data_IF_723266233781
#
_entry.id   IF_723266233781
#
_cell.length_a   1.000
_cell.length_b   1.000
_cell.length_c   1.000
_cell.angle_alpha   90.00
_cell.angle_beta   90.00
_cell.angle_gamma   90.00
#
_symmetry.space_group_name_H-M   'P 1'
#
loop_
_entity.id
_entity.type
_entity.pdbx_description
1 polymer ?
#
# COMPACT_ATOMS: atom_id res chain seq x y z
N UNK A 1 -0.81 57.88 9.29
CA UNK A 1 0.42 57.36 9.32
C UNK A 1 1.23 57.27 8.60
N UNK A 2 2.40 57.87 8.26
CA UNK A 2 3.30 57.13 6.81
C UNK A 2 4.19 56.66 7.66
N UNK A 3 4.11 55.42 6.58
CA UNK A 3 5.17 54.03 6.88
C UNK A 3 6.20 54.00 6.01
N UNK A 4 7.48 54.32 7.32
CA UNK A 4 8.42 54.67 7.02
C UNK A 4 8.98 53.87 5.76
N UNK A 5 9.56 54.90 3.96
CA UNK A 5 9.55 54.07 3.32
C UNK A 5 11.52 53.48 3.28
N UNK A 6 11.61 53.54 3.81
CA UNK A 6 13.52 53.04 4.11
C UNK A 6 13.95 51.82 4.38
N UNK A 7 12.79 50.73 4.55
CA UNK A 7 12.46 49.49 4.64
C UNK A 7 12.80 48.35 3.73
N UNK A 8 14.34 48.59 3.45
CA UNK A 8 14.84 47.48 2.52
C UNK A 8 14.32 45.59 3.02
N UNK A 9 12.98 45.39 1.91
CA UNK A 9 12.28 44.06 1.71
C UNK A 9 13.42 43.52 1.23
N UNK A 10 13.61 41.97 2.30
CA UNK A 10 14.46 41.33 2.03
C UNK A 10 14.05 40.54 0.67
N UNK A 11 15.25 40.12 0.19
CA UNK A 11 15.14 39.68 -1.52
C UNK A 11 14.46 38.08 -1.48
N UNK A 12 14.39 37.48 -0.29
CA UNK A 12 13.61 36.18 -0.08
C UNK A 12 11.84 36.64 0.34
N UNK A 13 11.58 37.98 0.57
CA UNK A 13 10.28 38.66 0.89
C UNK A 13 9.86 38.80 -1.10
N UNK A 14 10.49 39.49 -1.42
CA UNK A 14 10.21 39.25 -2.46
C UNK A 14 9.97 38.27 -3.83
N UNK A 15 10.52 37.20 -3.57
CA UNK A 15 10.52 36.31 -4.24
C UNK A 15 8.99 35.51 -3.75
N UNK A 16 9.04 35.83 -2.34
CA UNK A 16 7.66 34.87 -1.85
C UNK A 16 6.48 35.50 -2.37
N UNK A 17 6.27 36.48 -2.31
CA UNK A 17 5.40 37.81 -3.14
C UNK A 17 4.48 37.32 -4.02
N UNK A 18 5.95 37.18 -5.20
CA UNK A 18 6.00 36.84 -6.80
C UNK A 18 5.49 34.99 -6.54
N UNK A 19 5.59 34.05 -5.71
CA UNK A 19 5.23 32.65 -5.85
C UNK A 19 4.01 32.60 -5.33
N UNK A 20 3.91 33.25 -4.47
CA UNK A 20 1.88 33.51 -4.23
C UNK A 20 1.38 34.49 -4.89
N UNK A 21 1.98 34.84 -6.24
CA UNK A 21 0.61 35.46 -6.85
C UNK A 21 0.82 37.11 -6.52
N UNK A 22 1.22 37.96 -5.40
CA UNK A 22 0.81 39.39 -4.88
C UNK A 22 1.69 39.92 -5.58
N UNK A 23 2.62 39.65 -6.37
CA UNK A 23 3.11 40.47 -7.34
C UNK A 23 3.41 39.93 -8.26
N UNK A 24 3.43 40.42 -9.30
CA UNK A 24 3.66 40.22 -10.86
C UNK A 24 4.94 40.57 -11.53
N UNK A 25 5.75 39.29 -12.11
CA UNK A 25 6.95 40.06 -12.69
C UNK A 25 6.61 40.04 -14.25
N UNK A 26 7.06 41.27 -14.47
CA UNK A 26 7.40 42.11 -15.72
C UNK A 26 8.19 42.21 -16.28
N UNK A 27 8.56 41.18 -17.00
CA UNK A 27 10.21 40.90 -17.50
C UNK A 27 10.88 41.30 -16.45
N UNK A 28 12.21 42.55 -16.13
CA UNK A 28 13.23 42.72 -14.70
C UNK A 28 12.44 43.45 -13.91
N UNK A 29 10.68 43.83 -14.10
CA UNK A 29 10.45 45.04 -13.23
C UNK A 29 8.95 44.11 -11.88
N UNK A 30 9.24 43.98 -11.02
CA UNK A 30 8.53 43.96 -10.09
C UNK A 30 7.27 45.06 -10.15
N UNK A 31 5.78 44.48 -10.45
CA UNK A 31 4.59 45.44 -10.61
C UNK A 31 4.30 45.33 -8.69
N UNK A 32 4.20 46.35 -7.86
CA UNK A 32 3.36 46.03 -6.59
C UNK A 32 2.31 45.96 -6.85
N UNK A 33 1.32 45.88 -7.69
CA UNK A 33 0.24 45.93 -8.20
C UNK A 33 -0.40 44.53 -8.57
N UNK A 34 -0.36 43.54 -7.71
CA UNK A 34 -1.06 42.53 -8.49
C UNK A 34 -2.60 41.80 -7.78
N UNK A 35 -2.74 40.52 -7.56
CA UNK A 35 -4.02 39.98 -6.99
C UNK A 35 -3.51 39.87 -5.30
N UNK A 36 -4.86 40.79 -4.46
CA UNK A 36 -5.12 41.49 -3.56
C UNK A 36 -4.49 39.83 -2.41
N UNK A 37 -3.87 40.29 -1.25
CA UNK A 37 -3.37 39.30 -0.35
C UNK A 37 -4.17 38.28 0.14
N UNK A 38 -5.39 38.82 0.31
CA UNK A 38 -6.79 38.30 0.71
C UNK A 38 -7.32 36.77 -0.25
N UNK A 39 -6.89 37.60 -1.62
CA UNK A 39 -7.30 36.37 -2.61
C UNK A 39 -5.69 35.37 -2.84
N UNK A 40 -4.71 35.81 -3.42
CA UNK A 40 -3.25 35.50 -3.40
C UNK A 40 -3.02 33.44 -2.83
N UNK A 41 -3.58 34.32 -1.49
CA UNK A 41 -2.78 33.60 -0.01
C UNK A 41 -3.44 31.93 0.38
N UNK A 42 -4.79 32.43 0.46
CA UNK A 42 -5.74 30.96 0.71
C UNK A 42 -5.42 30.21 -0.99
N UNK A 43 -5.53 30.93 -2.34
CA UNK A 43 -5.65 30.14 -3.59
C UNK A 43 -4.33 29.40 -3.89
N UNK A 44 -3.31 30.09 -3.17
CA UNK A 44 -2.18 29.26 -3.58
C UNK A 44 -1.63 28.37 -2.25
N UNK A 45 -2.10 28.18 -0.68
CA UNK A 45 -2.41 27.39 0.06
C UNK A 45 -3.09 26.23 -0.80
N UNK A 46 -4.22 26.74 -1.03
CA UNK A 46 -4.98 25.46 -1.56
C UNK A 46 -4.45 24.83 -2.59
N UNK A 47 -3.59 25.21 -3.29
CA UNK A 47 -3.05 24.14 -4.55
C UNK A 47 -1.78 23.70 -4.06
N UNK A 48 -0.92 24.26 -3.15
CA UNK A 48 0.23 23.66 -1.98
C UNK A 48 -0.48 22.47 -1.02
N UNK A 49 -1.59 22.61 -0.85
CA UNK A 49 -2.09 21.84 0.28
C UNK A 49 -2.57 20.87 -1.19
N UNK A 50 -3.43 20.29 -2.21
CA UNK A 50 -3.48 20.07 -2.80
C UNK A 50 -2.37 19.19 -3.68
N UNK A 51 -1.49 19.47 -3.68
CA UNK A 51 -0.01 18.77 -4.47
C UNK A 51 0.82 18.47 -3.00
N UNK A 52 0.83 18.47 -1.51
CA UNK A 52 1.05 17.96 -0.47
C UNK A 52 0.53 16.84 -0.09
N UNK A 53 -1.05 16.75 -0.52
CA UNK A 53 -2.12 15.51 -0.37
C UNK A 53 -1.70 14.55 -1.56
N UNK A 54 -1.66 14.83 -2.74
CA UNK A 54 -1.21 14.27 -3.67
C UNK A 54 -0.33 13.59 -3.68
N UNK A 55 1.04 14.04 -2.95
CA UNK A 55 2.56 13.68 -2.72
C UNK A 55 2.65 12.90 -1.76
N UNK A 56 1.79 12.71 -0.76
CA UNK A 56 1.69 11.62 0.32
C UNK A 56 0.53 10.91 -0.02
N UNK A 57 -0.19 10.73 -0.45
CA UNK A 57 -1.22 9.52 -1.56
C UNK A 57 0.00 8.90 -2.19
N UNK A 58 0.67 9.31 -2.70
CA UNK A 58 1.70 8.97 -3.74
C UNK A 58 2.67 8.15 -3.43
N UNK A 59 3.29 8.71 -1.84
CA UNK A 59 4.25 7.72 -1.03
C UNK A 59 3.37 6.72 -0.34
N UNK A 60 2.51 6.98 0.15
CA UNK A 60 1.81 5.65 0.61
C UNK A 60 1.87 4.50 -0.02
N UNK A 61 1.04 4.77 -1.20
CA UNK A 61 0.82 3.95 -2.25
C UNK A 61 2.12 3.27 -2.97
N UNK A 62 2.78 4.09 -2.91
CA UNK A 62 4.50 3.30 -3.00
C UNK A 62 4.93 2.01 -2.54
N UNK A 63 4.57 3.02 -0.94
CA UNK A 63 5.45 1.40 0.13
C UNK A 63 4.20 0.49 0.33
N UNK A 64 2.81 0.88 0.12
CA UNK A 64 2.05 -0.39 0.34
C UNK A 64 2.35 -1.26 -0.84
N UNK A 65 2.34 -1.17 -2.46
CA UNK A 65 3.09 -1.43 -3.64
C UNK A 65 4.39 -2.56 -2.95
N UNK A 66 5.23 -1.67 -2.89
CA UNK A 66 6.81 -2.50 -2.56
C UNK A 66 6.51 -3.46 -1.60
N UNK A 67 5.90 -3.04 -0.31
CA UNK A 67 5.76 -4.45 0.65
C UNK A 67 4.61 -5.50 -0.02
N UNK A 68 3.87 -5.19 -0.79
CA UNK A 68 3.29 -5.96 -1.72
C UNK A 68 3.94 -6.63 -2.32
N UNK A 69 4.93 -6.18 -3.42
CA UNK A 69 5.95 -6.91 -4.36
C UNK A 69 6.79 -7.97 -3.17
N UNK A 70 7.11 -7.38 -2.63
CA UNK A 70 8.02 -8.38 -1.24
C UNK A 70 7.75 -9.28 -0.95
N UNK A 71 5.89 -9.01 -0.55
CA UNK A 71 5.31 -10.37 0.18
C UNK A 71 5.12 -11.91 -0.98
N UNK A 72 4.70 -11.29 -2.50
CA UNK A 72 4.36 -12.06 -3.37
C UNK A 72 5.78 -12.77 -3.87
N UNK A 73 6.39 -12.18 -3.66
CA UNK A 73 7.85 -12.75 -4.20
C UNK A 73 8.39 -13.94 -3.01
N UNK A 74 7.81 -13.51 -1.80
CA UNK A 74 8.51 -14.53 -0.98
C UNK A 74 8.11 -15.80 -0.87
N UNK A 75 6.50 -15.29 -1.05
CA UNK A 75 5.51 -16.71 -0.70
C UNK A 75 5.59 -17.63 -2.33
N UNK A 76 5.67 -16.82 -3.43
CA UNK A 76 6.14 -17.25 -4.86
C UNK A 76 7.30 -18.57 -4.44
N UNK A 77 8.25 -17.91 -4.17
CA UNK A 77 9.40 -18.98 -3.78
C UNK A 77 9.56 -19.89 -2.74
N UNK A 78 8.30 -19.60 -2.14
CA UNK A 78 8.44 -20.42 -1.08
C UNK A 78 7.45 -21.46 -1.75
N UNK A 79 6.45 -21.53 -2.18
CA UNK A 79 5.32 -22.50 -3.34
C UNK A 79 6.41 -23.24 -4.50
N UNK A 80 7.69 -22.33 -5.20
CA UNK A 80 8.12 -23.00 -5.97
C UNK A 80 8.88 -24.29 -5.43
N UNK A 81 10.18 -23.57 -4.25
CA UNK A 81 10.69 -24.62 -3.43
C UNK A 81 10.12 -26.13 -3.06
N UNK A 82 8.93 -25.54 -2.15
CA UNK A 82 8.29 -26.58 -1.86
C UNK A 82 7.75 -27.31 -3.25
N UNK A 83 7.06 -26.94 -4.20
CA UNK A 83 6.22 -27.82 -5.11
C UNK A 83 7.54 -28.29 -6.02
N UNK A 84 8.82 -28.26 -6.21
CA UNK A 84 10.23 -28.79 -6.80
C UNK A 84 10.42 -30.01 -6.03
N UNK A 85 10.52 -29.31 -4.40
CA UNK A 85 11.36 -30.82 -4.02
C UNK A 85 10.02 -31.76 -3.94
N UNK A 86 8.74 -31.68 -3.59
CA UNK A 86 7.40 -32.52 -3.96
C UNK A 86 8.27 -33.49 -5.05
N UNK A 87 7.94 -32.64 -6.25
CA UNK A 87 8.01 -33.86 -7.34
C UNK A 87 8.97 -34.58 -7.37
N UNK A 88 10.10 -34.31 -6.98
CA UNK A 88 11.14 -34.64 -6.84
C UNK A 88 11.28 -35.51 -5.97
N UNK A 89 10.99 -35.75 -5.09
CA UNK A 89 10.71 -36.57 -4.21
C UNK A 89 9.96 -38.03 -4.82
N UNK A 90 8.63 -37.74 -5.54
CA UNK A 90 8.03 -38.40 -6.57
C UNK A 90 8.59 -39.09 -7.06
N UNK A 91 9.46 -38.37 -7.84
CA UNK A 91 10.52 -38.82 -9.28
C UNK A 91 11.14 -39.96 -8.62
N UNK A 92 11.89 -39.56 -7.60
CA UNK A 92 12.99 -40.62 -7.37
C UNK A 92 12.37 -41.62 -6.63
N UNK A 93 10.96 -41.85 -6.37
CA UNK A 93 10.65 -42.91 -5.51
C UNK A 93 10.15 -43.48 -6.51
N UNK A 94 9.88 -43.33 -8.07
CA UNK A 94 9.39 -44.07 -9.08
C UNK A 94 10.41 -44.67 -9.75
N UNK A 95 11.89 -44.29 -9.62
CA UNK A 95 12.62 -44.38 -10.48
C UNK A 95 14.12 -44.97 -10.37
N UNK A 96 14.81 -44.81 -8.90
CA UNK A 96 15.77 -45.20 -8.21
C UNK A 96 16.52 -44.44 -9.05
N UNK A 97 16.62 -43.46 -9.20
CA UNK A 97 17.62 -42.73 -10.91
C UNK A 97 18.39 -41.27 -9.86
N UNK A 98 19.11 -40.97 -10.65
CA UNK A 98 20.08 -39.67 -10.57
C UNK A 98 19.40 -39.49 -12.00
N UNK A 99 17.83 -38.87 -11.81
CA UNK A 99 17.72 -38.41 -12.94
C UNK A 99 17.79 -36.87 -12.96
N UNK A 100 18.17 -36.33 -14.48
CA UNK A 100 17.93 -34.87 -14.83
C UNK A 100 16.45 -34.03 -14.65
N UNK A 101 16.77 -33.10 -13.81
CA UNK A 101 15.07 -32.70 -13.24
C UNK A 101 14.56 -31.43 -13.57
N UNK A 102 14.11 -30.63 -13.75
CA UNK A 102 13.60 -30.00 -14.20
C UNK A 102 13.22 -28.98 -13.58
N UNK A 103 13.55 -27.50 -13.11
CA UNK A 103 13.47 -26.90 -11.99
C UNK A 103 11.44 -26.10 -12.93
N UNK A 104 10.93 -26.46 -12.02
CA UNK A 104 9.17 -26.34 -12.89
C UNK A 104 9.20 -24.46 -12.25
N UNK A 105 8.95 -23.60 -12.86
CA UNK A 105 8.31 -22.15 -12.57
C UNK A 105 6.76 -22.00 -12.33
N UNK A 106 6.19 -22.12 -10.75
CA UNK A 106 4.99 -22.41 -10.35
C UNK A 106 4.11 -21.32 -10.75
N UNK A 107 5.06 -20.13 -10.78
CA UNK A 107 3.88 -18.89 -11.39
C UNK A 107 3.42 -19.10 -12.30
N UNK A 108 4.47 -19.21 -13.46
CA UNK A 108 4.19 -19.52 -15.04
C UNK A 108 2.89 -20.62 -15.05
N UNK A 109 2.79 -21.28 -14.26
CA UNK A 109 1.79 -22.98 -14.53
C UNK A 109 0.53 -22.43 -13.98
N UNK A 110 0.51 -21.74 -12.48
CA UNK A 110 -0.86 -21.10 -11.71
C UNK A 110 -1.28 -19.76 -12.60
N UNK A 111 -0.51 -19.10 -13.46
CA UNK A 111 -0.84 -18.17 -14.13
C UNK A 111 -1.38 -18.58 -15.61
N UNK A 112 -1.50 -19.95 -15.72
CA UNK A 112 -2.02 -20.61 -17.08
C UNK A 112 -3.56 -20.67 -17.42
N UNK A 113 -4.48 -20.03 -16.25
CA UNK A 113 -5.65 -19.73 -16.39
C UNK A 113 -6.77 -21.33 -16.27
N UNK A 114 -5.73 -22.32 -16.11
CA UNK A 114 -6.20 -24.12 -16.17
C UNK A 114 -6.13 -24.23 -14.12
N UNK A 115 -5.70 -23.48 -13.94
CA UNK A 115 -6.45 -24.01 -12.10
C UNK A 115 -7.39 -22.79 -11.63
N UNK A 116 -8.52 -23.43 -10.72
CA UNK A 116 -9.55 -23.11 -10.08
C UNK A 116 -9.28 -22.59 -8.87
N UNK A 117 -9.72 -22.31 -8.03
CA UNK A 117 -10.25 -21.59 -6.75
C UNK A 117 -9.00 -22.56 -5.68
N UNK A 118 -9.01 -23.71 -5.40
CA UNK A 118 -8.26 -25.37 -4.76
C UNK A 118 -7.37 -26.24 -5.87
N UNK A 119 -5.94 -25.26 -5.55
CA UNK A 119 -4.88 -26.20 -6.74
C UNK A 119 -3.91 -26.82 -5.82
N UNK A 120 -4.29 -28.22 -6.28
CA UNK A 120 -3.84 -29.86 -5.63
C UNK A 120 -2.52 -30.09 -6.57
N UNK A 121 -1.56 -30.40 -5.50
CA UNK A 121 0.14 -31.54 -6.34
C UNK A 121 -0.50 -31.78 -7.76
N UNK A 122 -1.23 -32.65 -7.50
CA UNK A 122 -2.12 -33.37 -8.53
C UNK A 122 -2.86 -32.68 -9.91
N UNK A 123 -3.25 -31.58 -9.73
CA UNK A 123 -3.72 -30.82 -10.68
C UNK A 123 -2.46 -29.70 -11.84
N UNK A 124 -1.26 -29.63 -10.49
CA UNK A 124 -0.20 -29.22 -11.05
C UNK A 124 0.73 -30.58 -12.04
N UNK A 125 0.72 -31.68 -11.65
CA UNK A 125 1.39 -32.55 -12.09
C UNK A 125 0.17 -33.00 -13.67
N UNK A 126 -0.86 -33.22 -13.76
CA UNK A 126 -1.75 -33.08 -15.21
C UNK A 126 -1.32 -31.84 -15.86
N UNK A 127 -1.09 -30.69 -15.22
CA UNK A 127 -0.90 -29.58 -15.94
C UNK A 127 0.52 -29.66 -16.92
N UNK A 128 1.72 -30.38 -15.96
CA UNK A 128 2.95 -30.56 -16.81
C UNK A 128 2.54 -31.52 -17.73
N UNK A 129 2.43 -32.86 -17.72
CA UNK A 129 2.23 -34.04 -18.21
C UNK A 129 1.01 -33.02 -20.09
N UNK A 130 0.22 -32.37 -19.56
CA UNK A 130 -0.98 -31.66 -20.89
C UNK A 130 0.08 -30.57 -21.30
N UNK A 131 0.58 -29.82 -20.91
CA UNK A 131 1.30 -28.37 -21.53
C UNK A 131 2.51 -28.49 -21.43
N UNK A 132 3.18 -29.21 -20.82
CA UNK A 132 4.65 -28.84 -20.39
C UNK A 132 5.63 -30.37 -21.12
N UNK A 133 4.80 -31.54 -21.71
CA UNK A 133 5.69 -32.11 -21.53
C UNK A 133 6.45 -32.59 -23.17
N UNK A 134 6.04 -31.88 -23.78
CA UNK A 134 7.41 -31.92 -25.05
C UNK A 134 7.84 -30.89 -25.05
N UNK A 135 7.70 -29.39 -24.10
CA UNK A 135 8.60 -29.13 -24.01
C UNK A 135 9.83 -29.40 -23.47
N UNK A 136 9.85 -30.24 -22.21
CA UNK A 136 10.15 -30.66 -21.17
C UNK A 136 11.33 -32.02 -21.75
N UNK A 137 10.88 -32.62 -22.49
CA UNK A 137 11.00 -33.70 -23.46
C UNK A 137 12.03 -33.30 -24.14
N UNK A 138 12.21 -32.71 -25.06
CA UNK A 138 13.14 -31.97 -26.05
C UNK A 138 13.99 -31.54 -25.29
N UNK A 139 13.86 -30.87 -24.00
CA UNK A 139 14.92 -30.75 -23.19
C UNK A 139 16.18 -31.84 -22.24
N UNK A 140 15.44 -33.18 -22.92
CA UNK A 140 15.91 -33.88 -22.23
C UNK A 140 15.62 -34.17 -20.96
N UNK A 141 14.54 -34.09 -20.53
CA UNK A 141 13.72 -34.84 -19.39
C UNK A 141 13.12 -36.03 -19.53
N UNK A 142 13.60 -36.38 -20.38
CA UNK A 142 12.56 -37.37 -21.27
C UNK A 142 12.16 -38.70 -19.32
N UNK A 143 12.73 -39.10 -18.58
CA UNK A 143 12.57 -39.68 -17.33
C UNK A 143 11.70 -39.00 -16.73
N UNK A 144 11.77 -37.78 -16.05
CA UNK A 144 10.91 -37.23 -15.43
C UNK A 144 9.53 -37.22 -16.24
N UNK A 145 9.04 -36.74 -17.74
CA UNK A 145 8.38 -36.83 -18.31
C UNK A 145 7.65 -38.17 -18.24
N UNK A 146 8.47 -39.53 -18.87
CA UNK A 146 7.33 -40.47 -18.79
C UNK A 146 6.97 -40.86 -17.26
N UNK A 147 7.71 -40.22 -15.81
CA UNK A 147 7.23 -40.03 -14.32
C UNK A 147 5.86 -39.83 -14.53
N UNK A 148 5.91 -38.62 -15.14
CA UNK A 148 4.59 -37.81 -15.07
C UNK A 148 3.36 -38.37 -15.24
N UNK A 149 3.87 -38.77 -16.63
CA UNK A 149 2.65 -39.35 -17.19
C UNK A 149 2.66 -40.17 -16.79
N UNK A 150 3.15 -41.27 -16.29
CA UNK A 150 2.74 -42.40 -15.74
C UNK A 150 1.98 -42.38 -14.36
N UNK A 151 2.35 -41.32 -13.80
CA UNK A 151 1.27 -40.80 -12.71
C UNK A 151 -0.45 -40.61 -13.45
N UNK A 152 0.14 -39.59 -14.26
CA UNK A 152 -1.52 -38.80 -14.25
C UNK A 152 -2.50 -40.23 -15.31
N UNK A 153 -1.60 -41.02 -15.31
CA UNK A 153 -2.08 -42.73 -16.90
C UNK A 153 -2.69 -43.56 -16.04
N UNK A 154 -2.06 -43.47 -14.74
CA UNK A 154 -2.33 -44.58 -13.71
C UNK A 154 -3.20 -44.21 -12.64
N UNK A 155 -3.02 -43.24 -12.21
CA UNK A 155 -4.07 -42.31 -10.82
C UNK A 155 -4.97 -41.52 -10.92
N UNK A 156 -5.82 -41.82 -10.19
CA UNK A 156 -6.76 -40.72 -10.31
C UNK A 156 -6.40 -40.17 -8.73
N UNK A 157 -6.77 -38.30 -8.74
CA UNK A 157 -6.04 -37.95 -7.66
C UNK A 157 -6.68 -38.14 -6.40
N UNK A 158 -7.65 -38.79 -5.94
CA UNK A 158 -7.56 -39.65 -4.89
C UNK A 158 -6.86 -40.52 -4.39
N UNK A 159 -6.70 -41.71 -5.67
CA UNK A 159 -5.20 -42.35 -5.15
C UNK A 159 -3.99 -41.95 -5.38
N UNK A 160 -3.48 -40.66 -6.01
CA UNK A 160 -2.61 -39.91 -5.85
C UNK A 160 -2.06 -40.10 -4.76
N UNK A 161 -2.95 -38.50 -3.94
CA UNK A 161 -3.05 -38.11 -2.95
C UNK A 161 -2.92 -38.67 -1.52
N UNK A 162 -3.47 -40.01 -1.67
CA UNK A 162 -3.28 -41.17 -0.25
C UNK A 162 -1.75 -41.41 -0.48
N UNK A 163 -1.36 -41.86 -1.84
CA UNK A 163 0.11 -42.55 -1.76
C UNK A 163 1.15 -41.59 -1.48
N UNK A 164 0.85 -40.60 -1.72
CA UNK A 164 1.79 -38.83 -1.72
C UNK A 164 0.91 -38.58 -0.84
N UNK A 165 0.49 -38.94 0.35
CA UNK A 165 0.01 -37.75 1.51
C UNK A 165 0.54 -36.42 1.88
N UNK A 166 1.59 -36.75 2.22
CA UNK A 166 2.64 -35.75 3.20
C UNK A 166 2.89 -34.69 1.86
N UNK A 167 3.20 -35.22 0.27
CA UNK A 167 3.44 -34.58 -0.35
C UNK A 167 2.47 -33.27 -0.73
N UNK A 168 1.04 -33.76 -1.18
CA UNK A 168 -0.28 -33.43 -1.29
C UNK A 168 -0.48 -32.73 -0.16
N UNK A 169 -0.50 -32.67 1.20
CA UNK A 169 -1.01 -31.95 2.36
C UNK A 169 0.38 -30.68 2.17
N UNK A 170 1.56 -30.80 2.09
CA UNK A 170 2.23 -29.72 2.28
C UNK A 170 1.45 -28.59 1.05
N UNK A 171 2.03 -29.02 -0.35
CA UNK A 171 1.30 -28.28 -1.31
C UNK A 171 0.32 -27.51 -0.97
N UNK A 172 -1.00 -28.06 -0.42
CA UNK A 172 -2.11 -27.24 -0.20
C UNK A 172 -2.14 -26.34 0.95
N UNK A 173 -0.84 -27.13 2.30
CA UNK A 173 -0.93 -26.21 3.01
C UNK A 173 0.10 -25.02 2.56
N UNK A 174 0.84 -24.58 1.52
CA UNK A 174 1.79 -23.81 0.98
C UNK A 174 0.49 -23.11 0.15
N UNK A 175 -0.69 -23.83 -0.50
CA UNK A 175 -1.34 -22.71 -1.28
C UNK A 175 -2.28 -21.91 -0.11
N UNK A 176 -2.57 -22.91 0.84
CA UNK A 176 -3.49 -21.85 2.12
C UNK A 176 -2.72 -21.04 2.66
N UNK A 177 -1.30 -20.91 2.97
CA UNK A 177 -0.60 -19.78 3.47
C UNK A 177 -0.61 -19.26 2.69
N UNK A 178 0.09 -19.17 1.09
CA UNK A 178 -0.25 -18.20 -0.13
C UNK A 178 -1.78 -17.30 0.16
N UNK A 179 -2.54 -18.31 0.02
CA UNK A 179 -3.72 -17.58 0.27
C UNK A 179 -4.43 -16.73 1.18
N UNK A 180 -3.90 -17.22 2.30
CA UNK A 180 -4.41 -16.39 3.51
C UNK A 180 -3.36 -15.09 3.60
N UNK A 181 -2.32 -15.18 3.20
CA UNK A 181 -0.51 -14.02 2.83
C UNK A 181 -1.49 -13.16 1.41
N UNK A 182 -2.26 -13.85 0.93
CA UNK A 182 -2.82 -12.42 -0.32
C UNK A 182 -3.89 -11.83 0.46
N UNK A 183 -4.96 -13.08 1.56
CA UNK A 183 -5.84 -11.82 2.56
C UNK A 183 -5.35 -11.27 3.41
N UNK A 184 -4.06 -11.00 3.72
CA UNK A 184 -2.94 -10.29 4.40
C UNK A 184 -2.85 -8.87 3.68
N UNK A 185 -2.80 -8.94 2.34
CA UNK A 185 -2.37 -7.51 1.64
C UNK A 185 -3.92 -6.69 1.74
N UNK A 186 -4.76 -7.71 1.78
CA UNK A 186 -6.24 -6.53 1.54
C UNK A 186 -6.63 -6.45 2.97
N UNK A 187 -5.98 -6.78 3.80
CA UNK A 187 -6.29 -6.22 5.25
C UNK A 187 -4.99 -5.11 5.85
N UNK A 188 -3.51 -5.17 5.08
CA UNK A 188 -2.74 -4.68 5.57
C UNK A 188 -2.94 -2.94 4.63
N UNK A 189 -4.00 -2.72 3.82
CA UNK A 189 -3.98 -2.00 2.82
C UNK A 189 -5.50 -1.17 3.61
N UNK A 190 -6.30 -1.92 4.21
CA UNK A 190 -7.19 -1.10 5.03
C UNK A 190 -7.09 -0.78 6.27
N UNK A 191 -5.51 -1.49 6.91
CA UNK A 191 -5.26 -0.90 8.07
C UNK A 191 -4.69 0.56 7.70
N UNK A 192 -4.05 0.53 6.75
CA UNK A 192 -3.22 2.03 6.84
C UNK A 192 -4.05 3.42 6.46
N UNK A 193 -5.32 2.44 5.60
CA UNK A 193 -6.31 3.67 5.51
C UNK A 193 -7.14 4.20 6.84
N UNK A 194 -7.05 3.31 7.77
CA UNK A 194 -7.65 3.50 9.24
C UNK A 194 -6.75 4.07 9.87
N UNK A 195 -5.37 3.75 9.70
CA UNK A 195 -4.66 5.09 11.13
C UNK A 195 -4.57 6.15 10.24
N UNK A 196 -4.77 6.89 8.78
CA UNK A 196 -5.13 7.94 8.18
C UNK A 196 -6.29 8.55 8.73
N UNK A 197 -7.34 7.55 8.74
CA UNK A 197 -8.66 8.19 9.00
C UNK A 197 -8.73 8.18 10.69
N UNK A 198 -8.22 7.21 11.58
CA UNK A 198 -8.06 8.02 12.96
C UNK A 198 -6.81 9.35 12.93
N UNK A 199 -5.89 9.33 12.64
CA UNK A 199 -4.58 10.52 12.63
C UNK A 199 -5.52 11.81 12.41
N UNK A 200 -6.80 11.64 11.05
CA UNK A 200 -7.08 12.91 10.88
C UNK A 200 -8.70 13.50 11.50
N UNK A 201 -9.06 12.31 12.19
CA UNK A 201 -10.44 12.48 13.29
C UNK A 201 -9.86 13.11 14.53
N UNK A 202 -8.63 12.79 14.84
CA UNK A 202 -7.54 13.19 16.37
C UNK A 202 -7.20 14.56 15.86
N UNK A 203 -6.97 14.58 14.91
CA UNK A 203 -6.63 16.46 14.32
C UNK A 203 -8.09 17.45 14.36
N UNK A 204 -8.79 16.70 14.54
CA UNK A 204 -10.18 17.45 14.20
C UNK A 204 -10.59 17.87 15.68
N UNK A 205 -10.60 16.40 16.63
CA UNK A 205 -10.95 16.47 18.09
C UNK A 205 -9.81 17.41 18.77
N UNK A 206 -8.88 17.88 18.38
CA UNK A 206 -7.82 18.58 18.93
C UNK A 206 -8.05 19.85 18.73
N UNK A 207 -8.38 20.62 17.42
CA UNK A 207 -8.43 21.69 16.66
C UNK A 207 -10.01 22.30 17.55
N UNK A 208 -10.92 21.61 17.90
CA UNK A 208 -12.31 22.01 18.54
C UNK A 208 -12.06 21.62 20.16
N UNK A 209 -11.31 20.83 20.49
CA UNK A 209 -11.01 21.36 21.55
C UNK A 209 -10.02 22.62 22.16
N UNK A 210 -8.95 23.06 21.57
CA UNK A 210 -8.19 24.54 21.72
C UNK A 210 -9.27 25.75 21.45
N UNK A 211 -10.31 25.59 20.77
CA UNK A 211 -11.40 26.50 20.74
C UNK A 211 -12.07 26.48 21.60
N UNK A 212 -12.85 25.55 21.97
CA UNK A 212 -13.54 25.04 23.45
C UNK A 212 -12.68 26.39 24.31
N UNK A 213 -11.59 25.87 24.49
CA UNK A 213 -10.96 26.19 25.93
C UNK A 213 -10.52 27.60 25.72
N UNK A 214 -10.13 28.39 24.44
CA UNK A 214 -9.70 29.44 24.25
C UNK A 214 -11.43 30.36 24.27
N UNK A 215 -11.99 29.64 24.09
CA UNK A 215 -13.60 30.35 24.33
C UNK A 215 -14.74 30.57 25.36
N UNK A 216 -14.24 29.16 26.32
CA UNK A 216 -14.67 29.53 27.33
C UNK A 216 -13.37 30.96 28.65
N UNK A 217 -12.56 30.58 28.25
CA UNK A 217 -11.29 31.67 28.73
C UNK A 217 -12.40 33.12 28.22
N UNK A 218 -12.48 33.50 27.25
CA UNK A 218 -12.93 34.91 26.96
C UNK A 218 -14.82 34.46 27.12
N UNK A 219 -15.60 34.02 27.23
CA UNK A 219 -16.78 34.01 27.92
C UNK A 219 -16.32 34.05 29.33
N UNK A 220 -15.44 33.73 30.10
CA UNK A 220 -15.57 34.19 31.73
C UNK A 220 -14.76 35.33 31.48
N UNK A 221 -13.89 35.49 31.12
CA UNK A 221 -13.60 37.23 31.26
C UNK A 221 -14.66 38.23 30.52
N UNK A 222 -15.45 37.89 29.66
CA UNK A 222 -16.45 39.10 29.52
C UNK A 222 -17.50 39.02 30.72
N UNK A 223 -18.03 37.47 31.05
CA UNK A 223 -18.60 38.13 32.44
C UNK A 223 -18.14 38.76 33.69
N UNK A 224 -17.05 38.31 33.87
CA UNK A 224 -16.58 39.10 34.94
C UNK A 224 -16.31 40.68 34.90
N UNK A 225 -16.19 41.01 33.59
CA UNK A 225 -16.10 42.44 33.01
C UNK A 225 -17.46 42.97 33.74
N UNK A 226 -18.24 42.67 33.66
CA UNK A 226 -19.93 42.93 33.40
C UNK A 226 -20.11 43.08 34.57
N UNK A 227 -19.76 41.99 35.89
CA UNK A 227 -20.16 42.33 37.14
C UNK A 227 -19.81 43.01 37.80
N UNK A 228 -18.15 43.67 37.15
CA UNK A 228 -17.55 44.98 38.01
C UNK A 228 -18.15 46.36 37.50
N UNK A 229 -18.97 46.47 36.40
CA UNK A 229 -19.68 47.32 35.75
C UNK A 229 -20.99 47.27 37.08
N UNK A 230 -21.75 46.45 37.33
CA UNK A 230 -22.45 46.50 37.99
C UNK A 230 -22.63 47.38 39.10
N UNK A 231 -21.55 47.20 39.94
CA UNK A 231 -20.92 47.56 41.53
C UNK A 231 -20.45 48.97 41.46
N UNK A 232 -19.92 49.40 39.99
CA UNK A 232 -19.43 51.00 40.26
C UNK A 232 -20.44 51.63 39.78
N UNK A 233 -21.77 50.77 38.94
CA UNK A 233 -23.24 51.89 39.08
C UNK A 233 -23.94 51.69 40.39
N UNK A 234 -23.58 50.50 41.29
CA UNK A 234 -24.20 51.03 42.56
C UNK A 234 -23.89 51.94 43.33
N UNK A 235 -21.82 51.96 43.61
CA UNK A 235 -21.43 53.19 44.01
C UNK A 235 -21.39 53.92 43.85
N UNK A 236 -21.97 54.54 42.99
CA UNK A 236 -22.38 55.97 42.47
C UNK A 236 -23.79 56.57 42.65
N UNK A 237 -24.93 55.66 42.78
CA UNK A 237 -26.32 55.99 42.88
C UNK A 237 -26.43 56.17 44.60
N UNK A 238 -25.35 55.56 45.79
CA UNK A 238 -25.69 56.63 47.00
C UNK A 238 -24.47 57.88 46.51
#
# INVERSE_FOLDING_TARGET
MSLDTSITVPAACSQFQINFGIHLRIGNTINRYGTPDTIAIPKRLGVLLGDATKTAKAAEAAKSAKLTAEITEKQTALIEAGFNTQIMDITKALFFSEAKLPTITVTQMLSSGNFTNNVTLFDMIQHINNTMYDTLESKGYSQFCNSVSSIVARRTSTTFNKLYTTQSEAVTKAVAEGKAAEGLKLATNTSILNNTIIASVVAIVVIVLVMVIIYLILRYRRKKKMKKKLQYMKLLKE
#
